data_IF_264387776460
#
_entry.id   IF_264387776460
#
_cell.length_a   1.000
_cell.length_b   1.000
_cell.length_c   1.000
_cell.angle_alpha   90.00
_cell.angle_beta   90.00
_cell.angle_gamma   90.00
#
_symmetry.space_group_name_H-M   'P 1'
#
loop_
_entity.id
_entity.type
_entity.pdbx_description
1 polymer ?
#
# COMPACT_ATOMS: atom_id res chain seq x y z
N UNK A 1 -28.18 4.35 34.72
CA UNK A 1 -27.86 3.78 33.85
C UNK A 1 -28.83 3.77 32.21
N UNK A 2 -29.40 4.46 32.11
CA UNK A 2 -30.48 5.05 31.08
C UNK A 2 -29.94 5.89 30.56
N UNK A 3 -29.28 6.88 30.94
CA UNK A 3 -28.73 8.13 30.92
C UNK A 3 -27.48 8.00 29.73
N UNK A 4 -26.93 6.78 30.63
CA UNK A 4 -25.44 6.57 30.22
C UNK A 4 -25.56 5.79 28.44
N UNK A 5 -26.91 4.87 28.48
CA UNK A 5 -26.86 4.24 27.21
C UNK A 5 -27.11 5.63 26.46
N UNK A 6 -28.28 6.49 26.50
CA UNK A 6 -28.63 7.58 25.84
C UNK A 6 -27.63 8.19 25.16
N UNK A 7 -26.28 8.60 25.74
CA UNK A 7 -25.45 9.60 26.03
C UNK A 7 -24.50 8.35 24.83
N UNK A 8 -24.09 7.27 25.23
CA UNK A 8 -23.62 6.53 24.36
C UNK A 8 -24.12 6.35 22.76
N UNK A 9 -25.54 5.91 22.97
CA UNK A 9 -26.19 5.86 21.70
C UNK A 9 -26.20 7.27 20.82
N UNK A 10 -26.08 8.31 21.05
CA UNK A 10 -25.77 9.65 20.52
C UNK A 10 -24.58 9.79 20.21
N UNK A 11 -23.56 9.26 21.03
CA UNK A 11 -22.09 9.60 20.42
C UNK A 11 -22.07 8.59 19.11
N UNK A 12 -22.56 7.17 19.53
CA UNK A 12 -22.16 6.05 17.86
C UNK A 12 -23.20 6.44 17.40
N UNK A 13 -23.91 7.29 17.11
CA UNK A 13 -24.94 7.96 16.24
C UNK A 13 -23.75 9.42 15.21
N UNK A 14 -23.44 10.13 16.15
CA UNK A 14 -22.67 11.36 15.70
C UNK A 14 -21.56 10.59 15.02
N UNK A 15 -20.77 9.50 15.68
CA UNK A 15 -19.79 8.52 14.80
C UNK A 15 -19.98 8.35 13.45
N UNK A 16 -21.26 7.36 13.70
CA UNK A 16 -21.82 6.94 12.20
C UNK A 16 -22.39 7.96 11.29
N UNK A 17 -22.25 9.01 11.69
CA UNK A 17 -22.84 10.03 10.14
C UNK A 17 -22.19 10.62 9.78
N UNK A 18 -20.42 10.46 10.39
CA UNK A 18 -18.84 10.74 9.80
C UNK A 18 -18.68 9.50 9.14
N UNK A 19 -18.55 8.40 9.22
CA UNK A 19 -17.83 7.51 8.83
C UNK A 19 -18.79 6.85 7.96
N UNK A 20 -17.77 6.76 6.78
CA UNK A 20 -18.57 5.63 5.29
C UNK A 20 -17.71 4.39 5.17
N UNK A 21 -17.68 3.81 4.90
CA UNK A 21 -17.05 2.39 4.90
C UNK A 21 -17.41 1.75 3.32
N UNK A 22 -16.46 1.84 2.15
CA UNK A 22 -16.68 1.14 1.36
C UNK A 22 -15.67 -0.21 0.90
N UNK A 23 -16.21 -1.21 0.62
CA UNK A 23 -15.54 -2.22 0.39
C UNK A 23 -15.99 -3.55 -0.68
N UNK A 24 -14.76 -3.36 -1.51
CA UNK A 24 -14.25 -4.83 -2.82
C UNK A 24 -14.01 -6.12 -2.07
N UNK A 25 -14.33 -6.88 -2.61
CA UNK A 25 -14.00 -8.18 -2.76
C UNK A 25 -13.86 -9.51 -3.65
N UNK A 26 -12.86 -9.88 -3.87
CA UNK A 26 -12.87 -10.84 -4.95
C UNK A 26 -11.76 -12.24 -4.32
N UNK A 27 -12.47 -13.44 -5.18
CA UNK A 27 -12.49 -14.47 -4.63
C UNK A 27 -11.49 -15.70 -6.26
N UNK A 28 -10.80 -16.21 -6.17
CA UNK A 28 -10.43 -16.80 -7.35
C UNK A 28 -10.06 -18.26 -6.75
N UNK A 29 -10.63 -19.00 -7.44
CA UNK A 29 -10.43 -20.72 -7.26
C UNK A 29 -10.09 -21.22 -8.39
N UNK A 30 -8.80 -22.07 -8.51
CA UNK A 30 -8.68 -22.96 -9.52
C UNK A 30 -8.50 -24.51 -9.32
N UNK A 31 -8.15 -24.79 -10.11
CA UNK A 31 -7.88 -26.40 -9.83
C UNK A 31 -7.29 -27.08 -11.65
N UNK A 32 -6.27 -27.35 -11.39
CA UNK A 32 -5.36 -27.86 -13.08
C UNK A 32 -3.99 -29.31 -11.93
N UNK A 33 -3.68 -28.98 -13.23
CA UNK A 33 -1.82 -29.81 -13.24
C UNK A 33 -0.43 -28.54 -13.27
N UNK A 34 0.24 -28.51 -12.68
CA UNK A 34 1.51 -27.81 -12.99
C UNK A 34 2.32 -29.10 -12.96
N UNK A 35 3.22 -28.77 -14.66
CA UNK A 35 4.31 -29.06 -15.08
C UNK A 35 5.03 -28.29 -14.15
N UNK A 36 6.27 -29.31 -13.72
CA UNK A 36 7.72 -29.02 -13.35
C UNK A 36 8.84 -28.97 -14.05
N UNK A 37 9.22 -27.41 -14.70
CA UNK A 37 9.84 -27.31 -15.80
C UNK A 37 11.53 -28.61 -16.09
N UNK A 38 11.86 -28.81 -14.91
CA UNK A 38 13.10 -29.39 -15.10
C UNK A 38 12.86 -31.25 -15.01
N UNK A 39 11.81 -31.35 -14.61
CA UNK A 39 11.50 -33.09 -14.33
C UNK A 39 10.70 -33.19 -15.71
N UNK A 40 9.40 -32.18 -15.98
CA UNK A 40 8.58 -32.55 -16.66
C UNK A 40 7.66 -33.26 -16.06
N UNK A 41 7.14 -33.56 -14.64
CA UNK A 41 6.39 -34.30 -13.84
C UNK A 41 5.34 -33.39 -14.13
N UNK A 42 4.18 -33.66 -14.06
CA UNK A 42 2.39 -33.41 -13.58
C UNK A 42 2.64 -33.46 -12.16
N UNK A 43 2.07 -32.59 -11.40
CA UNK A 43 1.58 -32.32 -10.13
C UNK A 43 0.15 -31.77 -9.64
N UNK A 44 -0.57 -32.08 -9.92
CA UNK A 44 -2.14 -31.77 -9.24
C UNK A 44 -2.03 -30.01 -8.32
N UNK A 45 -2.41 -29.55 -8.53
CA UNK A 45 -2.46 -27.75 -8.35
C UNK A 45 -3.64 -27.36 -8.04
N UNK A 46 -3.94 -26.83 -7.12
CA UNK A 46 -5.35 -26.29 -6.40
C UNK A 46 -5.00 -24.71 -5.94
N UNK A 47 -5.28 -23.64 -6.31
CA UNK A 47 -5.45 -22.36 -5.56
C UNK A 47 -6.75 -22.07 -5.12
N UNK A 48 -6.51 -21.13 -4.37
CA UNK A 48 -7.43 -20.05 -3.11
C UNK A 48 -7.27 -18.79 -3.22
N UNK A 49 -7.41 -17.67 -3.50
CA UNK A 49 -7.30 -16.63 -3.27
C UNK A 49 -8.14 -15.72 -2.84
N UNK A 50 -8.17 -14.62 -1.89
CA UNK A 50 -9.09 -14.19 -1.43
C UNK A 50 -8.23 -13.05 -1.46
N UNK A 51 -8.91 -11.96 -1.74
CA UNK A 51 -8.55 -10.08 -1.56
C UNK A 51 -9.79 -9.57 -0.95
N UNK A 52 -9.55 -8.46 0.04
CA UNK A 52 -10.79 -7.74 0.69
C UNK A 52 -9.94 -6.46 0.20
N UNK A 53 -10.96 -5.38 0.11
CA UNK A 53 -10.26 -3.82 -0.11
C UNK A 53 -11.45 -3.26 0.50
N UNK A 54 -10.86 -2.50 1.93
CA UNK A 54 -11.81 -1.95 2.99
C UNK A 54 -11.38 -0.09 3.11
N UNK A 55 -12.04 0.67 2.03
CA UNK A 55 -11.73 2.06 2.53
C UNK A 55 -12.56 2.92 3.33
N UNK A 56 -12.19 3.51 3.94
CA UNK A 56 -12.82 4.01 5.46
C UNK A 56 -12.50 5.42 5.12
N UNK A 57 -13.66 6.02 5.49
CA UNK A 57 -13.75 8.01 5.34
C UNK A 57 -14.31 8.31 6.67
N UNK A 58 -13.16 9.17 7.35
CA UNK A 58 -13.86 9.81 8.80
C UNK A 58 -13.99 10.90 8.59
N UNK A 59 -15.31 11.76 8.40
CA UNK A 59 -15.35 13.21 7.61
C UNK A 59 -14.68 13.17 6.51
N UNK A 60 -14.21 14.32 6.23
CA UNK A 60 -13.69 14.84 4.90
C UNK A 60 -12.26 14.92 4.69
N UNK A 61 -11.61 14.52 5.88
CA UNK A 61 -10.02 14.86 6.18
C UNK A 61 -9.14 13.33 6.59
N UNK A 62 -9.91 12.16 6.90
CA UNK A 62 -9.39 11.16 7.14
C UNK A 62 -9.58 10.17 6.40
N UNK A 63 -8.65 9.38 5.97
CA UNK A 63 -9.27 8.51 4.74
C UNK A 63 -8.26 7.03 5.56
N UNK A 64 -8.16 5.89 5.51
CA UNK A 64 -7.97 4.55 6.06
C UNK A 64 -7.87 3.60 4.88
N UNK A 65 -7.12 3.02 4.31
CA UNK A 65 -7.18 2.12 3.33
C UNK A 65 -6.42 0.40 3.71
N UNK A 66 -7.07 -0.36 4.14
CA UNK A 66 -7.08 -1.28 4.52
C UNK A 66 -7.13 -2.86 3.58
N UNK A 67 -5.76 -3.58 3.27
CA UNK A 67 -6.48 -4.74 2.01
C UNK A 67 -6.01 -6.05 2.83
N UNK A 68 -6.68 -6.79 2.94
CA UNK A 68 -6.57 -8.60 3.98
C UNK A 68 -6.18 -9.01 2.09
N UNK A 69 -5.36 -10.06 2.25
CA UNK A 69 -5.04 -11.03 1.31
C UNK A 69 -4.61 -12.21 1.94
N UNK A 70 -5.43 -13.19 1.20
CA UNK A 70 -5.12 -14.67 1.43
C UNK A 70 -4.91 -15.68 0.37
N UNK A 71 -3.82 -16.12 0.27
CA UNK A 71 -3.87 -16.85 -0.97
C UNK A 71 -3.13 -18.45 -0.54
N UNK A 72 -3.60 -19.53 -1.25
CA UNK A 72 -3.42 -20.63 -0.90
C UNK A 72 -3.42 -21.79 -2.11
N UNK A 73 -1.90 -22.10 -2.51
CA UNK A 73 -0.93 -21.75 -2.00
C UNK A 73 -0.72 -20.27 -2.24
N UNK A 74 0.64 -19.30 -1.90
CA UNK A 74 0.79 -18.19 -2.42
C UNK A 74 1.18 -17.98 -3.57
N UNK A 75 0.77 -17.36 -4.55
CA UNK A 75 0.56 -16.83 -6.06
C UNK A 75 1.94 -16.63 -6.94
N UNK A 76 1.96 -16.83 -7.83
CA UNK A 76 3.42 -16.40 -8.33
C UNK A 76 3.32 -14.91 -8.26
N UNK A 77 4.76 -14.35 -7.70
CA UNK A 77 4.85 -13.00 -8.01
C UNK A 77 6.30 -12.36 -6.94
N UNK A 78 6.70 -11.15 -6.20
CA UNK A 78 7.51 -10.89 -5.51
C UNK A 78 6.34 -10.83 -4.70
N UNK A 79 6.68 -12.02 -4.05
CA UNK A 79 5.38 -11.90 -2.02
C UNK A 79 6.57 -11.06 -1.52
N UNK A 80 5.90 -10.05 -0.76
CA UNK A 80 6.08 -9.29 0.31
C UNK A 80 6.94 -11.08 1.76
N UNK A 81 8.03 -10.77 2.42
CA UNK A 81 8.17 -11.39 3.45
C UNK A 81 7.43 -11.71 4.13
N UNK A 82 6.40 -11.14 4.63
CA UNK A 82 4.99 -11.72 5.62
C UNK A 82 3.81 -12.29 4.80
N UNK A 83 4.53 -13.73 4.26
CA UNK A 83 3.45 -14.33 4.01
C UNK A 83 2.96 -15.14 4.73
N UNK A 84 2.84 -14.86 5.98
CA UNK A 84 1.79 -15.34 7.28
C UNK A 84 1.16 -13.84 7.35
N UNK A 85 1.14 -12.95 6.79
CA UNK A 85 0.01 -12.07 7.36
C UNK A 85 -0.62 -11.80 6.47
N UNK A 86 -1.92 -11.63 7.00
CA UNK A 86 -3.28 -11.71 5.56
C UNK A 86 -3.33 -10.53 5.41
N UNK A 87 -2.83 -9.22 6.38
CA UNK A 87 -3.02 -8.31 6.45
C UNK A 87 -1.69 -7.39 5.35
N UNK A 88 -2.34 -7.34 3.90
CA UNK A 88 -1.38 -6.47 3.42
C UNK A 88 -0.85 -4.94 3.00
N UNK A 89 -1.89 -4.37 2.56
CA UNK A 89 -1.76 -3.21 3.25
C UNK A 89 -2.69 -1.88 3.78
N UNK A 90 -1.73 -1.44 4.39
CA UNK A 90 -2.66 -0.86 5.34
C UNK A 90 -2.14 0.69 5.59
N UNK A 91 -2.95 1.79 5.21
CA UNK A 91 -2.53 3.10 5.18
C UNK A 91 -3.84 4.08 6.19
N UNK A 92 -2.98 5.21 6.82
CA UNK A 92 -3.92 6.26 6.99
C UNK A 92 -3.86 7.74 6.38
N UNK A 93 -4.23 8.16 6.08
CA UNK A 93 -4.18 9.57 5.41
C UNK A 93 -4.70 10.73 6.14
N UNK A 94 -4.06 12.13 6.44
CA UNK A 94 -4.71 12.86 6.55
C UNK A 94 -5.27 14.34 5.72
N UNK A 95 -5.63 14.57 5.21
CA UNK A 95 -5.78 15.61 4.57
C UNK A 95 -6.68 16.82 4.61
N UNK A 96 -6.14 17.88 4.47
CA UNK A 96 -6.29 18.78 5.14
C UNK A 96 -5.94 20.89 4.42
N UNK A 97 -6.69 21.03 3.49
CA UNK A 97 -5.83 22.58 3.03
C UNK A 97 -4.54 22.55 2.80
N UNK A 98 -3.33 22.98 3.49
CA UNK A 98 -2.16 22.54 2.93
C UNK A 98 -1.03 21.12 3.17
N UNK A 99 -1.43 20.55 3.94
CA UNK A 99 -1.36 19.70 4.30
C UNK A 99 -2.15 18.16 3.72
N UNK A 100 -0.91 17.25 3.57
CA UNK A 100 -1.59 16.20 3.22
C UNK A 100 -0.25 15.50 4.13
N UNK A 101 -0.76 13.95 4.76
CA UNK A 101 0.53 13.21 6.44
C UNK A 101 -0.58 11.86 5.93
N UNK A 102 0.48 11.08 5.46
CA UNK A 102 0.02 9.44 5.21
C UNK A 102 1.12 8.37 6.05
N UNK A 103 0.69 7.54 6.78
CA UNK A 103 1.05 6.97 7.76
C UNK A 103 0.98 5.20 7.32
N UNK A 104 1.99 4.51 7.21
CA UNK A 104 1.94 3.43 6.63
C UNK A 104 2.62 2.58 5.80
N UNK A 105 1.64 1.72 4.83
CA UNK A 105 2.46 1.66 3.66
C UNK A 105 2.12 2.60 2.88
N UNK A 106 3.42 3.01 2.08
CA UNK A 106 3.81 4.15 1.05
C UNK A 106 4.05 3.85 -0.06
N UNK A 107 3.05 4.55 -0.88
CA UNK A 107 3.22 4.62 -2.31
C UNK A 107 3.52 5.68 -3.38
N UNK A 108 5.05 5.96 -3.75
CA UNK A 108 5.52 7.12 -3.96
C UNK A 108 6.00 7.11 -5.59
N UNK A 109 6.07 8.40 -5.95
CA UNK A 109 6.84 8.20 -7.35
C UNK A 109 7.67 9.82 -7.06
N UNK A 110 8.76 10.04 -6.90
CA UNK A 110 9.71 10.89 -7.51
C UNK A 110 10.95 10.62 -8.77
N UNK A 111 11.02 11.84 -9.04
CA UNK A 111 11.54 12.18 -10.49
C UNK A 111 11.25 11.55 -11.47
N UNK A 112 10.30 11.29 -11.22
CA UNK A 112 9.19 10.70 -13.13
C UNK A 112 9.75 9.20 -12.59
N UNK A 113 9.49 8.90 -11.27
CA UNK A 113 10.34 7.22 -10.97
C UNK A 113 11.47 6.96 -11.04
N UNK A 114 13.21 7.90 -11.54
CA UNK A 114 13.94 7.50 -11.83
C UNK A 114 14.76 8.08 -10.28
N UNK A 115 14.12 8.56 -9.72
CA UNK A 115 14.51 9.04 -8.75
C UNK A 115 14.31 7.65 -7.47
N UNK A 116 12.80 7.85 -7.20
CA UNK A 116 12.03 6.40 -6.13
C UNK A 116 10.80 6.50 -6.75
N UNK A 117 10.70 5.13 -6.90
CA UNK A 117 10.05 4.08 -7.31
C UNK A 117 9.21 3.49 -6.23
N UNK A 118 7.69 3.14 -5.79
CA UNK A 118 7.30 2.16 -5.14
C UNK A 118 5.71 1.86 -5.70
N UNK A 119 5.42 0.55 -6.08
CA UNK A 119 4.54 0.39 -6.53
C UNK A 119 3.41 -0.94 -5.59
N UNK A 120 2.44 -0.75 -6.12
CA UNK A 120 1.65 -2.35 -5.68
C UNK A 120 1.22 -2.74 -7.01
N UNK A 121 1.06 -3.87 -7.64
CA UNK A 121 0.86 -4.41 -8.87
C UNK A 121 0.05 -6.02 -8.97
N UNK A 122 -0.92 -6.42 -8.32
CA UNK A 122 -1.68 -7.39 -7.84
C UNK A 122 -1.91 -8.43 -9.30
N UNK A 123 -1.30 -8.02 -10.19
CA UNK A 123 -1.70 -9.12 -11.37
C UNK A 123 -0.51 -9.85 -11.25
N UNK A 124 0.72 -9.36 -10.89
CA UNK A 124 2.19 -9.75 -10.48
C UNK A 124 2.56 -10.22 -9.56
N UNK A 125 1.68 -9.52 -8.28
CA UNK A 125 1.72 -9.76 -7.39
C UNK A 125 2.97 -9.01 -6.46
N UNK A 126 3.15 -8.13 -6.89
CA UNK A 126 4.76 -6.98 -6.74
C UNK A 126 3.81 -5.91 -5.73
N UNK A 127 4.81 -5.86 -4.60
CA UNK A 127 4.43 -4.86 -3.78
C UNK A 127 6.42 -4.22 -3.08
N UNK A 128 6.38 -3.17 -3.43
CA UNK A 128 7.53 -2.64 -2.61
C UNK A 128 7.34 -1.71 -2.02
N UNK A 129 6.31 -0.94 -1.53
CA UNK A 129 6.00 -0.25 -0.43
C UNK A 129 7.00 0.16 0.58
N UNK A 130 7.21 1.18 1.05
CA UNK A 130 7.52 1.15 2.33
C UNK A 130 6.41 1.78 3.43
N UNK A 131 6.88 0.99 4.67
CA UNK A 131 6.15 1.10 5.84
C UNK A 131 6.99 2.48 6.31
N UNK A 132 6.23 3.49 6.58
CA UNK A 132 6.74 4.82 6.96
C UNK A 132 6.06 5.86 7.53
N UNK A 133 6.43 7.49 6.79
CA UNK A 133 5.60 8.61 7.02
C UNK A 133 5.72 9.11 5.73
N UNK A 134 4.65 9.93 5.21
CA UNK A 134 5.00 10.81 4.04
C UNK A 134 4.27 11.98 4.63
N UNK A 135 4.82 13.32 4.01
CA UNK A 135 4.12 13.86 4.20
C UNK A 135 4.32 15.34 3.14
N UNK A 136 3.12 15.82 2.92
CA UNK A 136 2.90 16.95 1.73
C UNK A 136 2.53 18.34 2.50
N UNK A 137 3.77 19.19 1.93
CA UNK A 137 3.17 20.41 2.32
C UNK A 137 3.08 22.01 1.47
N UNK A 138 1.74 22.02 1.12
CA UNK A 138 1.96 23.12 -0.27
C UNK A 138 1.61 24.48 0.49
N UNK A 139 2.92 25.00 0.15
CA UNK A 139 3.16 26.52 0.89
C UNK A 139 2.45 27.55 -0.17
N UNK A 140 2.42 27.41 -1.57
CA UNK A 140 1.29 28.06 -2.80
C UNK A 140 1.25 26.95 -3.68
N UNK A 141 -0.18 27.04 -4.48
CA UNK A 141 -0.64 26.01 -5.93
C UNK A 141 0.66 25.87 -6.24
N UNK A 142 2.24 26.57 -6.59
CA UNK A 142 2.77 26.05 -7.51
C UNK A 142 3.99 25.51 -6.81
N UNK A 143 4.07 25.30 -5.30
CA UNK A 143 5.24 25.11 -4.26
C UNK A 143 4.74 23.90 -3.58
N UNK A 144 5.23 22.59 -3.70
CA UNK A 144 4.95 21.79 -2.48
C UNK A 144 6.52 21.22 -2.43
N UNK A 145 6.45 21.28 -0.60
CA UNK A 145 7.22 20.37 -0.16
C UNK A 145 6.79 18.95 0.35
N UNK A 146 7.97 17.96 -0.05
CA UNK A 146 7.27 16.22 0.16
C UNK A 146 8.95 16.05 1.45
N UNK A 147 8.17 15.09 2.26
CA UNK A 147 9.29 14.47 3.07
C UNK A 147 8.36 13.21 3.74
N UNK A 148 9.89 12.16 2.88
CA UNK A 148 9.60 10.50 3.36
C UNK A 148 10.44 10.28 4.43
N UNK A 149 10.17 8.83 5.26
CA UNK A 149 10.87 8.54 5.98
C UNK A 149 10.63 7.07 6.45
N UNK A 150 11.11 5.98 6.04
CA UNK A 150 10.40 4.65 6.59
C UNK A 150 10.90 3.62 5.84
N UNK A 151 10.66 2.26 5.95
CA UNK A 151 11.47 1.57 5.96
C UNK A 151 10.75 0.26 5.10
N UNK A 152 11.99 0.25 3.78
CA UNK A 152 11.54 -1.05 2.40
C UNK A 152 11.72 -2.37 2.75
N UNK A 153 10.63 -3.08 2.64
CA UNK A 153 11.25 -4.78 2.49
C UNK A 153 11.38 -5.20 1.41
N UNK A 154 12.31 -5.40 0.60
CA UNK A 154 12.49 -5.98 -0.78
C UNK A 154 12.73 -7.42 -0.49
N UNK A 155 11.87 -8.14 -1.09
CA UNK A 155 12.10 -9.85 -1.22
C UNK A 155 11.38 -9.86 -2.51
N UNK A 156 12.87 -11.06 -3.23
CA UNK A 156 12.68 -11.97 -4.61
C UNK A 156 13.04 -12.90 -4.77
N UNK A 157 12.63 -13.60 -5.88
CA UNK A 157 12.86 -14.87 -5.84
C UNK A 157 14.20 -15.02 -6.90
N UNK A 158 15.25 -16.32 -6.58
CA UNK A 158 16.20 -16.27 -7.48
C UNK A 158 16.20 -17.46 -8.80
N UNK A 159 15.09 -18.08 -8.53
CA UNK A 159 14.56 -19.63 -9.57
C UNK A 159 13.10 -18.98 -9.90
N UNK A 160 12.30 -18.73 -11.01
CA UNK A 160 11.29 -18.96 -11.34
C UNK A 160 9.97 -19.85 -10.51
N UNK A 161 10.76 -21.31 -10.49
CA UNK A 161 10.08 -22.40 -9.62
C UNK A 161 9.97 -22.30 -8.37
N UNK A 162 10.81 -21.08 -7.60
CA UNK A 162 10.53 -21.16 -6.06
C UNK A 162 9.39 -20.07 -5.77
N UNK A 163 7.93 -20.60 -4.95
CA UNK A 163 7.46 -19.29 -4.53
C UNK A 163 7.64 -18.73 -3.37
N UNK A 164 8.56 -19.49 -2.54
CA UNK A 164 9.36 -18.55 -1.33
C UNK A 164 10.15 -17.73 -1.72
N UNK A 165 10.43 -16.68 -1.43
CA UNK A 165 11.22 -15.39 -0.90
C UNK A 165 12.41 -15.86 -0.76
N UNK A 166 13.78 -15.94 -1.76
CA UNK A 166 14.92 -16.66 -0.51
C UNK A 166 16.17 -15.36 -1.06
N UNK A 167 15.81 -14.51 -1.49
CA UNK A 167 16.49 -13.13 -1.15
C UNK A 167 15.49 -12.09 -0.21
N UNK A 168 16.09 -11.54 0.57
CA UNK A 168 15.30 -10.23 1.04
C UNK A 168 16.23 -9.22 1.74
N UNK A 169 16.61 -8.03 1.92
CA UNK A 169 17.15 -6.88 2.62
C UNK A 169 16.26 -5.94 2.86
N UNK A 170 16.46 -5.33 4.02
CA UNK A 170 15.56 -3.99 4.26
C UNK A 170 16.54 -3.26 4.62
N UNK A 171 15.67 -1.83 3.87
CA UNK A 171 16.33 -0.44 4.07
C UNK A 171 16.24 0.36 4.50
N UNK A 172 16.66 1.50 4.95
CA UNK A 172 15.70 2.81 5.51
C UNK A 172 16.27 3.67 4.17
N UNK A 173 15.33 4.89 4.28
CA UNK A 173 14.89 5.24 3.33
C UNK A 173 14.61 7.09 3.82
N UNK A 174 15.14 8.07 3.56
CA UNK A 174 14.73 9.16 3.93
C UNK A 174 14.92 10.39 2.61
N UNK A 175 14.11 10.88 2.32
CA UNK A 175 13.70 11.42 1.10
C UNK A 175 12.78 12.58 1.69
N UNK A 176 13.59 13.93 1.10
CA UNK A 176 13.19 15.36 1.16
C UNK A 176 12.90 15.57 -0.29
N UNK A 177 11.63 16.46 -1.23
CA UNK A 177 11.69 17.50 -2.44
C UNK A 177 10.99 18.27 -1.98
N UNK A 178 11.04 19.72 -3.31
CA UNK A 178 10.88 20.54 -3.38
C UNK A 178 10.51 20.54 -4.88
N UNK A 179 9.14 20.93 -4.74
CA UNK A 179 8.61 20.69 -6.51
C UNK A 179 7.97 22.61 -6.84
N UNK A 180 8.59 23.15 -7.64
CA UNK A 180 8.02 23.92 -8.53
C UNK A 180 7.32 23.97 -10.07
N UNK A 181 6.49 24.26 -10.21
CA UNK A 181 5.22 24.54 -11.59
C UNK A 181 5.70 26.17 -11.92
N UNK A 182 5.65 26.23 -12.59
CA UNK A 182 5.61 27.60 -13.67
C UNK A 182 5.18 27.18 -15.25
N UNK A 183 3.99 27.78 -15.70
CA UNK A 183 3.54 28.23 -16.59
C UNK A 183 4.15 28.22 -17.82
N UNK A 184 5.28 29.19 -17.68
CA UNK A 184 6.59 28.95 -18.84
C UNK A 184 7.74 28.42 -18.92
N UNK A 185 8.27 28.03 -17.67
CA UNK A 185 9.36 27.32 -17.55
C UNK A 185 9.71 25.97 -17.53
N UNK A 186 7.92 25.51 -16.91
CA UNK A 186 7.66 24.26 -16.73
C UNK A 186 7.72 23.46 -15.54
N UNK A 187 7.95 22.08 -15.33
CA UNK A 187 7.82 21.64 -13.79
C UNK A 187 9.57 21.27 -13.52
N UNK A 188 9.71 21.75 -12.33
CA UNK A 188 11.37 21.69 -11.54
C UNK A 188 11.09 20.74 -10.31
N UNK A 189 12.09 20.01 -10.37
CA UNK A 189 12.16 19.05 -8.95
C UNK A 189 13.26 18.69 -8.08
N UNK A 190 13.43 19.28 -7.28
CA UNK A 190 15.01 18.99 -6.61
C UNK A 190 14.66 17.63 -5.74
N UNK A 191 15.68 16.79 -5.95
CA UNK A 191 15.51 15.53 -4.56
C UNK A 191 16.58 15.17 -3.80
N UNK A 192 16.60 15.18 -2.63
CA UNK A 192 17.49 14.46 -1.76
C UNK A 192 17.15 13.42 -1.24
N UNK A 193 17.61 12.20 -1.48
CA UNK A 193 17.65 10.64 -1.08
C UNK A 193 18.55 10.14 -0.34
N UNK A 194 18.26 9.76 0.87
CA UNK A 194 19.77 9.01 1.97
C UNK A 194 19.14 7.38 2.26
#
# INVERSE_FOLDING_TARGET
KTRLAVLMALFLGIISAQLEINYSYEMKYGDGMQVKPLTQDTTDYTYFENLLDINTYYGDNIYIYTQLEYSKPPVFGFSRTRLDSILNTLYIEYSKDKYNIRIGDLYELYGRGLSYYTVQDQNVDYNNSVRGLNLYYFLKENIKFSALFGTGDFAFRSLPSNRTTNYHFNTNIGLGSIDYENQLLGYFQAIYLV
#
